data_IF_755533881547
#
_entry.id   IF_755533881547
#
_cell.length_a   1.000
_cell.length_b   1.000
_cell.length_c   1.000
_cell.angle_alpha   90.00
_cell.angle_beta   90.00
_cell.angle_gamma   90.00
#
_symmetry.space_group_name_H-M   'P 1'
#
loop_
_entity.id
_entity.type
_entity.pdbx_description
1 polymer ?
#
# COMPACT_ATOMS: atom_id res chain seq x y z
N UNK A 1 18.26 -34.48 -17.46
CA UNK A 1 18.27 -34.38 -16.32
C UNK A 1 19.58 -33.42 -15.66
N UNK A 2 20.71 -33.76 -16.04
CA UNK A 2 22.29 -33.02 -15.45
C UNK A 2 22.31 -31.87 -16.01
N UNK A 3 21.90 -31.82 -17.02
CA UNK A 3 22.18 -30.27 -17.88
C UNK A 3 21.39 -29.30 -17.19
N UNK A 4 20.35 -29.68 -16.90
CA UNK A 4 19.26 -28.85 -16.61
C UNK A 4 20.03 -28.26 -14.68
N UNK A 5 20.20 -29.29 -13.93
CA UNK A 5 21.28 -28.95 -13.01
C UNK A 5 22.03 -28.17 -12.91
N UNK A 6 22.83 -28.45 -13.78
CA UNK A 6 24.30 -27.33 -13.97
C UNK A 6 23.99 -25.98 -14.18
N UNK A 7 23.01 -25.60 -14.90
CA UNK A 7 22.50 -24.08 -15.43
C UNK A 7 21.93 -23.28 -14.21
N UNK A 8 21.30 -24.62 -13.53
CA UNK A 8 20.45 -24.24 -12.32
C UNK A 8 21.58 -23.88 -11.24
N UNK A 9 22.50 -24.43 -11.12
CA UNK A 9 23.84 -24.03 -9.94
C UNK A 9 24.84 -22.39 -10.76
N UNK A 10 25.02 -22.68 -11.91
CA UNK A 10 25.64 -21.79 -12.79
C UNK A 10 24.52 -20.40 -11.90
N UNK A 11 23.46 -20.12 -12.16
CA UNK A 11 22.50 -18.90 -12.22
C UNK A 11 22.28 -19.16 -10.49
N UNK A 12 22.08 -19.26 -9.80
CA UNK A 12 22.39 -19.35 -8.30
C UNK A 12 23.66 -18.94 -7.91
N UNK A 13 24.79 -19.12 -8.98
CA UNK A 13 25.83 -19.28 -7.88
C UNK A 13 26.41 -17.69 -8.50
N UNK A 14 26.26 -17.49 -10.04
CA UNK A 14 25.85 -16.00 -9.94
C UNK A 14 24.76 -14.76 -9.57
N UNK A 15 23.66 -15.34 -9.05
CA UNK A 15 22.97 -14.39 -8.34
C UNK A 15 23.67 -14.28 -7.25
N UNK A 16 24.12 -15.07 -6.70
CA UNK A 16 24.21 -14.67 -5.11
C UNK A 16 25.94 -13.80 -4.84
N UNK A 17 26.62 -14.02 -5.60
CA UNK A 17 27.60 -13.07 -6.29
C UNK A 17 27.17 -11.84 -6.47
N UNK A 18 26.20 -11.44 -7.87
CA UNK A 18 25.82 -10.28 -7.93
C UNK A 18 25.05 -9.30 -6.74
N UNK A 19 24.15 -10.25 -5.86
CA UNK A 19 23.02 -9.61 -4.94
C UNK A 19 24.44 -9.50 -3.65
N UNK A 20 25.54 -9.83 -3.61
CA UNK A 20 26.54 -9.40 -2.36
C UNK A 20 27.58 -8.06 -2.96
N UNK A 21 27.54 -8.49 -3.97
CA UNK A 21 28.40 -7.20 -5.01
C UNK A 21 27.80 -5.56 -4.95
N UNK A 22 26.19 -6.17 -5.19
CA UNK A 22 25.43 -4.79 -4.80
C UNK A 22 25.06 -3.75 -4.20
N UNK A 23 25.46 -4.95 -3.19
CA UNK A 23 25.05 -4.33 -1.86
C UNK A 23 24.19 -4.04 -1.48
N UNK A 24 23.00 -3.92 -1.75
CA UNK A 24 21.36 -3.59 -1.14
C UNK A 24 20.70 -3.67 -0.22
N UNK A 25 20.63 -2.61 0.57
CA UNK A 25 20.17 -2.35 1.81
C UNK A 25 19.15 -1.84 2.32
N UNK A 26 18.56 -1.60 3.12
CA UNK A 26 17.13 -1.11 3.42
C UNK A 26 16.68 -0.49 4.30
N UNK A 27 16.76 1.36 4.60
CA UNK A 27 16.32 2.05 5.34
C UNK A 27 15.30 2.34 5.57
N UNK A 28 15.00 3.20 6.54
CA UNK A 28 13.77 4.04 6.75
C UNK A 28 13.04 4.61 5.44
N UNK A 29 14.65 5.56 4.56
CA UNK A 29 14.71 6.83 3.71
C UNK A 29 13.99 6.32 2.74
N UNK A 30 14.36 4.81 2.14
CA UNK A 30 13.84 4.23 1.52
C UNK A 30 12.58 3.95 0.86
N UNK A 31 11.90 3.85 2.43
CA UNK A 31 10.24 3.84 2.32
C UNK A 31 9.81 5.20 1.76
N UNK A 32 9.89 5.54 0.29
CA UNK A 32 9.21 7.02 -0.05
C UNK A 32 7.60 7.32 -0.48
N UNK A 33 7.12 7.95 0.32
CA UNK A 33 5.64 8.05 0.86
C UNK A 33 5.46 8.34 -0.75
N UNK A 34 4.15 8.63 -1.44
CA UNK A 34 3.52 8.74 -2.76
C UNK A 34 3.34 10.62 -2.33
N UNK A 35 3.68 11.22 -3.20
CA UNK A 35 3.35 12.63 -2.79
C UNK A 35 1.71 12.88 -3.92
N UNK A 36 0.89 11.74 -3.96
CA UNK A 36 -0.79 12.04 -4.18
C UNK A 36 -1.19 11.48 -3.16
N UNK A 37 -0.53 11.07 -1.69
CA UNK A 37 -1.13 10.82 -0.42
C UNK A 37 -2.19 11.64 0.00
N UNK A 38 -1.42 12.65 0.03
CA UNK A 38 -2.18 14.26 0.55
C UNK A 38 -3.47 14.44 0.41
N UNK A 39 -3.01 15.02 -1.45
CA UNK A 39 -4.58 15.46 -1.72
C UNK A 39 -5.27 14.22 -1.92
N UNK A 40 -5.01 12.91 -2.17
CA UNK A 40 -6.35 11.70 -2.35
C UNK A 40 -6.57 11.64 -0.98
N UNK A 41 -6.26 11.66 -0.06
CA UNK A 41 -6.84 11.58 1.46
C UNK A 41 -7.95 12.79 2.12
N UNK A 42 -7.03 14.27 1.86
CA UNK A 42 -7.95 14.95 1.96
C UNK A 42 -9.41 15.20 1.08
N UNK A 43 -9.12 14.52 -0.13
CA UNK A 43 -10.41 14.41 -1.25
C UNK A 43 -11.79 13.66 -1.07
N UNK A 44 -10.77 12.52 -0.16
CA UNK A 44 -11.80 11.51 0.30
C UNK A 44 -12.55 11.61 1.72
N UNK A 45 -11.39 12.86 2.34
CA UNK A 45 -12.11 13.34 4.02
C UNK A 45 -13.42 14.03 3.21
N UNK A 46 -13.15 15.33 2.09
CA UNK A 46 -14.68 15.69 1.71
C UNK A 46 -15.46 15.44 1.17
N UNK A 47 -15.27 14.30 0.48
CA UNK A 47 -16.19 13.47 0.14
C UNK A 47 -17.20 12.85 0.95
N UNK A 48 -16.47 12.04 1.93
CA UNK A 48 -17.07 11.40 3.24
C UNK A 48 -18.12 12.41 4.76
N UNK A 49 -17.25 14.12 4.47
CA UNK A 49 -17.84 15.19 5.12
C UNK A 49 -19.31 15.42 4.24
N UNK A 50 -19.26 15.42 3.60
CA UNK A 50 -20.33 15.95 2.23
C UNK A 50 -21.55 14.71 2.21
N UNK A 51 -21.06 13.77 2.54
CA UNK A 51 -21.85 12.40 2.78
C UNK A 51 -22.70 12.30 4.23
N UNK A 52 -21.77 12.42 4.70
CA UNK A 52 -22.40 12.84 6.30
C UNK A 52 -23.15 13.76 6.41
N UNK A 53 -23.06 14.92 6.05
CA UNK A 53 -24.04 16.25 5.88
C UNK A 53 -25.44 15.41 5.68
N UNK A 54 -25.75 15.23 3.87
CA UNK A 54 -26.47 14.39 3.52
C UNK A 54 -27.14 13.55 4.42
N UNK A 55 -26.71 12.57 5.09
CA UNK A 55 -27.56 11.50 5.89
C UNK A 55 -27.85 12.49 7.16
N UNK A 56 -27.12 13.46 7.13
CA UNK A 56 -28.09 14.32 8.23
C UNK A 56 -29.18 14.73 8.32
N UNK A 57 -29.37 15.49 6.77
CA UNK A 57 -30.75 15.83 6.46
C UNK A 57 -31.32 14.85 5.75
N UNK A 58 -31.02 13.88 6.01
CA UNK A 58 -32.25 12.77 6.19
C UNK A 58 -32.20 12.17 4.42
N UNK A 59 -31.34 12.39 3.50
CA UNK A 59 -31.00 12.48 1.92
C UNK A 59 -30.97 10.72 1.81
N UNK A 60 -30.08 10.45 2.80
CA UNK A 60 -29.13 9.04 2.50
C UNK A 60 -29.20 8.19 3.54
N UNK A 61 -29.77 7.12 3.34
CA UNK A 61 -30.07 5.87 4.77
C UNK A 61 -28.74 5.50 5.25
N UNK A 62 -28.80 5.14 6.17
CA UNK A 62 -27.58 4.46 7.08
C UNK A 62 -27.01 3.63 6.22
N UNK A 63 -27.46 2.27 5.46
CA UNK A 63 -27.40 1.48 5.05
C UNK A 63 -26.02 1.91 3.63
N UNK A 64 -26.84 2.83 3.27
CA UNK A 64 -26.24 3.67 1.80
C UNK A 64 -24.91 4.39 2.27
N UNK A 65 -24.84 5.39 2.86
CA UNK A 65 -23.70 5.46 4.20
C UNK A 65 -22.50 5.05 3.97
N UNK A 66 -22.87 4.06 4.33
CA UNK A 66 -21.23 3.18 4.90
C UNK A 66 -21.05 2.35 3.48
N UNK A 67 -22.37 1.82 2.92
CA UNK A 67 -21.77 1.20 1.28
C UNK A 67 -21.01 2.19 0.75
N UNK A 68 -20.77 3.66 -0.06
CA UNK A 68 -20.66 4.69 -0.37
C UNK A 68 -19.07 4.98 0.72
N UNK A 69 -19.07 5.07 1.54
CA UNK A 69 -18.13 5.54 2.38
C UNK A 69 -17.02 4.38 2.25
N UNK A 70 -17.39 3.42 2.51
CA UNK A 70 -16.62 1.91 2.23
C UNK A 70 -16.07 1.86 0.52
N UNK A 71 -16.91 2.59 -0.50
CA UNK A 71 -16.44 2.61 -1.86
C UNK A 71 -15.38 3.53 -2.06
N UNK A 72 -15.85 5.23 -1.27
CA UNK A 72 -14.36 6.03 -1.70
C UNK A 72 -13.57 5.72 -1.36
N UNK A 73 -13.22 4.78 0.03
CA UNK A 73 -11.78 4.86 0.77
C UNK A 73 -11.28 3.31 0.15
N UNK A 74 -11.71 2.66 -0.47
CA UNK A 74 -11.78 1.56 -1.03
C UNK A 74 -10.62 2.01 -2.56
N UNK A 75 -11.36 2.77 -3.12
CA UNK A 75 -10.72 3.40 -4.63
C UNK A 75 -10.27 4.35 -4.32
N UNK A 76 -9.46 4.99 -3.60
CA UNK A 76 -8.63 5.46 -3.45
C UNK A 76 -7.30 4.91 -2.43
N UNK A 77 -7.62 4.04 -2.07
CA UNK A 77 -6.26 3.03 -1.63
C UNK A 77 -6.06 2.03 -2.29
N UNK A 78 -7.32 2.22 -3.51
CA UNK A 78 -6.35 1.39 -4.85
C UNK A 78 -5.81 1.81 -6.14
N UNK A 79 -6.56 2.89 -6.18
CA UNK A 79 -5.43 4.42 -6.85
C UNK A 79 -4.35 4.92 -6.17
N UNK A 80 -4.50 4.60 -5.00
CA UNK A 80 -2.86 4.82 -4.24
C UNK A 80 -1.80 3.87 -4.32
N UNK A 81 -2.70 2.37 -4.56
CA UNK A 81 -1.81 1.38 -4.89
C UNK A 81 -1.24 1.10 -6.29
N UNK A 82 -2.08 1.77 -7.27
CA UNK A 82 -1.52 1.40 -8.61
C UNK A 82 -0.56 2.75 -9.07
N UNK A 83 -0.68 4.36 -8.26
CA UNK A 83 0.14 5.18 -8.19
C UNK A 83 1.88 4.56 -8.01
N UNK A 84 2.33 3.92 -6.90
CA UNK A 84 3.22 3.05 -6.63
C UNK A 84 4.54 3.30 -7.26
N UNK A 85 3.92 2.02 -8.32
CA UNK A 85 4.79 1.27 -9.07
C UNK A 85 5.41 2.88 -10.35
N UNK A 86 4.23 3.85 -11.02
CA UNK A 86 4.79 5.09 -11.66
C UNK A 86 6.02 5.52 -10.85
N UNK A 87 5.61 6.02 -9.67
CA UNK A 87 6.55 6.73 -8.88
C UNK A 87 7.74 6.39 -8.40
N UNK A 88 8.29 5.33 -8.11
CA UNK A 88 9.40 4.90 -8.06
C UNK A 88 9.64 4.84 -9.09
N UNK A 89 9.44 4.22 -10.28
CA UNK A 89 9.90 4.58 -11.83
C UNK A 89 10.37 6.05 -12.02
N UNK A 90 9.81 7.12 -11.51
CA UNK A 90 9.93 8.47 -11.68
C UNK A 90 10.86 8.89 -11.23
N UNK A 91 10.80 8.61 -9.48
CA UNK A 91 11.94 9.19 -8.72
C UNK A 91 12.85 8.17 -8.51
N UNK A 92 13.07 7.12 -8.13
CA UNK A 92 13.76 6.32 -7.86
C UNK A 92 13.74 4.71 -8.40
N UNK A 93 14.23 4.50 -9.99
CA UNK A 93 14.22 3.12 -10.24
C UNK A 93 14.87 1.85 -9.35
N UNK A 94 16.07 2.45 -8.73
CA UNK A 94 16.92 1.55 -8.12
C UNK A 94 16.21 1.29 -6.59
N UNK A 95 15.58 2.15 -6.13
CA UNK A 95 15.07 1.69 -4.71
C UNK A 95 14.62 0.29 -4.14
N UNK A 96 15.22 0.25 -3.37
CA UNK A 96 15.47 -1.40 -3.05
C UNK A 96 14.04 -1.80 -2.29
N UNK A 97 13.21 -1.19 -1.75
CA UNK A 97 11.87 -1.85 -1.69
C UNK A 97 11.36 -2.29 -3.38
N UNK A 98 11.16 -1.16 -4.27
CA UNK A 98 10.84 -1.39 -5.54
C UNK A 98 11.67 -2.40 -6.21
N UNK A 99 13.22 -2.66 -6.30
CA UNK A 99 13.50 -3.99 -6.66
C UNK A 99 12.99 -5.16 -6.52
N UNK A 100 13.27 -5.29 -4.85
CA UNK A 100 12.78 -6.29 -4.03
C UNK A 100 11.24 -7.23 -4.45
N UNK A 101 10.44 -5.79 -4.80
CA UNK A 101 8.77 -6.44 -4.52
C UNK A 101 8.18 -6.61 -5.98
N UNK A 102 9.12 -6.11 -6.58
CA UNK A 102 8.25 -5.93 -8.75
C UNK A 102 8.97 -7.23 -8.91
N UNK A 103 10.84 -7.16 -8.77
CA UNK A 103 11.60 -8.29 -9.44
C UNK A 103 10.74 -9.84 -8.70
N UNK A 104 10.33 -9.97 -7.75
CA UNK A 104 9.62 -11.30 -7.34
C UNK A 104 10.80 -11.55 -6.09
N UNK A 105 11.96 -11.32 -5.91
CA UNK A 105 12.80 -11.87 -4.98
C UNK A 105 11.99 -11.79 -3.53
N UNK A 106 11.41 -10.90 -2.90
CA UNK A 106 10.67 -10.11 -1.41
C UNK A 106 9.44 -9.51 -1.72
N UNK A 107 8.56 -9.57 -1.00
CA UNK A 107 7.63 -8.71 -0.67
C UNK A 107 6.51 -8.70 -2.06
N UNK A 108 5.26 -8.28 -1.65
CA UNK A 108 4.41 -7.95 -3.04
C UNK A 108 3.61 -6.80 -2.74
N UNK A 109 3.17 -6.08 -3.88
CA UNK A 109 2.93 -4.79 -4.10
C UNK A 109 1.70 -4.25 -3.06
N UNK A 110 1.24 -5.45 -2.28
CA UNK A 110 -0.04 -5.00 -1.25
C UNK A 110 0.96 -4.84 0.00
N UNK A 111 2.53 -5.83 0.47
CA UNK A 111 2.82 -5.12 1.05
C UNK A 111 3.64 -3.78 1.38
N UNK A 112 3.85 -3.26 0.07
CA UNK A 112 4.44 -2.00 -0.07
C UNK A 112 3.51 -0.98 0.17
N UNK A 113 2.02 -1.08 -0.09
CA UNK A 113 1.17 -0.33 -0.05
C UNK A 113 1.17 0.18 1.76
N UNK A 114 1.09 -1.18 2.00
CA UNK A 114 1.22 -0.59 3.82
C UNK A 114 2.90 -0.04 4.28
N UNK A 115 3.41 0.05 3.75
CA UNK A 115 4.42 0.54 3.87
C UNK A 115 4.59 2.16 3.39
N UNK A 116 4.29 2.51 2.50
CA UNK A 116 4.37 3.92 1.90
C UNK A 116 2.88 4.63 1.47
N UNK A 117 2.21 3.93 1.28
CA UNK A 117 0.62 4.41 0.83
C UNK A 117 -0.11 4.62 2.39
N UNK A 118 -1.14 4.00 1.91
CA UNK A 118 -2.39 3.75 3.05
C UNK A 118 -2.40 2.43 3.26
N UNK A 119 -2.72 2.02 4.75
CA UNK A 119 -3.27 0.78 5.22
C UNK A 119 -4.84 0.53 4.74
N UNK A 120 -5.11 1.27 4.31
CA UNK A 120 -6.92 1.17 4.25
C UNK A 120 -7.81 0.84 5.22
N UNK A 121 -8.80 0.06 5.03
CA UNK A 121 -10.03 -0.39 5.41
C UNK A 121 -9.52 -1.62 6.01
N UNK A 122 -10.36 -1.86 7.35
CA UNK A 122 -10.43 -3.46 7.96
C UNK A 122 -11.58 -3.80 8.46
N UNK A 123 -11.85 -4.87 8.63
CA UNK A 123 -12.87 -6.24 8.88
C UNK A 123 -12.70 -6.45 10.31
N UNK A 124 -13.94 -6.14 11.24
CA UNK A 124 -13.85 -6.63 12.12
C UNK A 124 -13.94 -8.38 12.42
N UNK A 125 -13.77 -9.01 13.72
CA UNK A 125 -13.99 -10.65 13.93
C UNK A 125 -14.77 -10.90 13.38
N UNK A 126 -15.91 -10.76 13.02
CA UNK A 126 -17.33 -11.07 12.32
C UNK A 126 -17.04 -10.50 10.94
N UNK A 127 -16.40 -10.36 10.19
CA UNK A 127 -15.79 -9.79 9.18
C UNK A 127 -16.80 -8.77 8.17
N UNK A 128 -17.58 -8.28 9.26
CA UNK A 128 -17.93 -6.80 8.66
C UNK A 128 -16.78 -5.76 8.23
N UNK A 129 -17.19 -4.80 7.48
CA UNK A 129 -15.95 -3.49 7.61
C UNK A 129 -16.13 -2.51 8.29
N UNK A 130 -15.10 -1.83 9.15
CA UNK A 130 -14.84 -1.19 9.94
C UNK A 130 -14.97 0.60 8.91
N UNK A 131 -16.18 1.62 9.44
CA UNK A 131 -16.49 2.69 8.66
C UNK A 131 -15.17 3.94 9.00
N UNK A 132 -13.87 3.23 9.54
CA UNK A 132 -12.68 4.05 10.12
C UNK A 132 -11.61 3.52 8.76
N UNK A 133 -11.09 3.97 8.30
CA UNK A 133 -9.70 4.01 7.29
C UNK A 133 -8.70 4.16 8.20
N UNK A 134 -7.93 3.52 7.96
CA UNK A 134 -6.27 3.64 8.51
C UNK A 134 -5.42 4.57 7.56
N UNK A 135 -5.70 5.57 7.53
CA UNK A 135 -5.24 6.60 6.85
C UNK A 135 -3.46 6.50 7.02
N UNK A 136 -2.90 5.95 8.13
CA UNK A 136 -1.41 5.98 8.06
C UNK A 136 -0.79 4.92 7.79
N UNK A 137 0.66 5.22 7.45
CA UNK A 137 1.21 3.88 6.60
C UNK A 137 2.13 3.77 8.09
N UNK A 138 2.59 2.29 7.55
CA UNK A 138 4.26 2.07 8.39
C UNK A 138 5.18 2.68 8.80
N UNK A 139 5.33 3.47 7.97
CA UNK A 139 6.56 4.47 8.16
C UNK A 139 6.58 5.50 8.95
N UNK A 140 4.98 6.11 8.54
CA UNK A 140 4.50 7.28 9.60
C UNK A 140 4.24 6.93 10.54
N UNK A 141 3.52 5.04 10.77
CA UNK A 141 3.47 5.12 12.88
C UNK A 141 1.68 4.89 12.86
N UNK A 142 1.52 4.10 13.20
CA UNK A 142 -0.22 3.83 13.67
C UNK A 142 -0.89 4.60 15.24
N UNK A 143 -1.31 5.29 14.72
CA UNK A 143 -2.60 5.70 16.26
C UNK A 143 -2.75 4.52 16.80
N UNK A 144 -2.89 4.58 18.32
CA UNK A 144 -3.47 4.03 19.52
C UNK A 144 -4.44 3.33 18.65
N UNK A 145 -5.83 4.24 18.31
CA UNK A 145 -6.80 3.84 17.16
C UNK A 145 -6.12 2.49 16.06
N UNK A 146 -5.61 3.55 15.08
CA UNK A 146 -5.46 2.19 13.95
C UNK A 146 -4.52 1.30 14.44
N UNK A 147 -3.94 1.01 15.35
CA UNK A 147 -3.41 -0.35 15.85
C UNK A 147 -4.11 -1.48 16.22
N UNK A 148 -5.29 -1.08 17.01
CA UNK A 148 -6.21 -2.14 17.74
C UNK A 148 -6.80 -2.25 16.70
N UNK A 149 -7.47 -1.84 15.62
CA UNK A 149 -8.16 -2.28 14.39
C UNK A 149 -7.26 -2.93 13.58
#
# INVERSE_FOLDING_TARGET
MAYTSHILDQVKTLGFQQATATSVSLGIDDLLTIPSKVWLVQDAEQQSFLLEKNHHYGNVHAVEKLRQSIEIWYATSEYLRQEMNPNFRMTDPFNPVHLMSFSGARGNASQVHQLIGMRGLMSDPQGQMIDLPIQSNLREGLSLTEYII
#
